data_IF_862905528512
#
_entry.id   IF_862905528512
#
_cell.length_a   1.000
_cell.length_b   1.000
_cell.length_c   1.000
_cell.angle_alpha   90.00
_cell.angle_beta   90.00
_cell.angle_gamma   90.00
#
_symmetry.space_group_name_H-M   'P 1'
#
loop_
_entity.id
_entity.type
_entity.pdbx_description
1 polymer ?
#
# COMPACT_ATOMS: atom_id res chain seq x y z
N UNK A 1 -13.89 23.68 3.09
CA UNK A 1 -13.76 22.53 2.77
C UNK A 1 -13.16 21.07 3.83
N UNK A 2 -13.28 20.36 4.30
CA UNK A 2 -12.73 19.50 5.32
C UNK A 2 -12.11 18.72 4.24
N UNK A 3 -11.31 18.24 4.08
CA UNK A 3 -10.65 16.73 3.03
C UNK A 3 -11.34 15.77 3.63
N UNK A 4 -11.76 14.92 2.98
CA UNK A 4 -12.68 13.73 3.05
C UNK A 4 -11.09 12.21 3.18
N UNK A 5 -10.94 11.89 3.92
CA UNK A 5 -10.13 10.93 3.79
C UNK A 5 -10.14 9.10 3.68
N UNK A 6 -9.69 8.34 2.93
CA UNK A 6 -9.93 7.09 2.51
C UNK A 6 -8.97 6.09 3.44
N UNK A 7 -8.99 5.39 4.22
CA UNK A 7 -7.88 4.55 4.68
C UNK A 7 -8.14 3.12 4.12
N UNK A 8 -6.70 2.84 4.16
CA UNK A 8 -6.45 1.51 3.40
C UNK A 8 -5.46 0.38 4.12
N UNK A 9 -5.91 -0.47 4.77
CA UNK A 9 -5.47 -1.55 5.55
C UNK A 9 -4.85 -2.38 5.06
N UNK A 10 -3.91 -3.48 5.08
CA UNK A 10 -3.34 -5.25 3.85
C UNK A 10 -2.69 -5.44 4.82
N UNK A 11 -3.48 -7.17 4.48
CA UNK A 11 -2.31 -7.84 4.71
C UNK A 11 -2.09 -8.74 3.53
N UNK A 12 -0.63 -9.41 3.64
CA UNK A 12 -0.73 -10.71 2.52
C UNK A 12 -1.17 -11.99 2.88
N UNK A 13 -2.14 -12.69 1.97
CA UNK A 13 -2.31 -14.03 2.54
C UNK A 13 -1.45 -15.00 2.69
N UNK A 14 0.05 -14.54 1.69
CA UNK A 14 0.33 -15.54 1.65
C UNK A 14 1.63 -15.28 2.11
N UNK A 15 1.79 -14.38 3.44
CA UNK A 15 3.03 -13.53 4.87
C UNK A 15 2.70 -14.41 5.90
N UNK A 16 3.21 -15.62 5.95
CA UNK A 16 2.79 -16.61 7.19
C UNK A 16 3.92 -15.69 8.23
N UNK A 17 5.16 -14.72 7.67
CA UNK A 17 6.20 -14.17 8.62
C UNK A 17 5.32 -13.46 9.95
N UNK A 18 5.58 -13.68 10.53
CA UNK A 18 5.15 -13.35 12.08
C UNK A 18 5.62 -12.09 12.38
N UNK A 19 6.03 -11.60 11.07
CA UNK A 19 6.96 -10.08 11.09
C UNK A 19 6.08 -8.77 10.64
N UNK A 20 5.06 -9.11 9.56
CA UNK A 20 4.19 -8.02 8.96
C UNK A 20 3.02 -7.45 10.07
N UNK A 21 2.86 -6.44 10.47
CA UNK A 21 1.99 -5.82 11.00
C UNK A 21 0.83 -6.20 10.63
N UNK A 22 -0.24 -7.03 11.77
CA UNK A 22 -2.04 -7.29 11.51
C UNK A 22 -2.73 -6.24 11.21
N UNK A 23 -3.70 -6.62 10.44
CA UNK A 23 -4.24 -5.75 10.18
C UNK A 23 -5.38 -4.45 11.44
N UNK A 24 -5.31 -5.42 12.48
CA UNK A 24 -6.06 -4.71 13.59
C UNK A 24 -4.90 -3.45 14.24
N UNK A 25 -3.27 -3.91 14.28
CA UNK A 25 -2.42 -3.12 14.77
C UNK A 25 -1.89 -2.04 13.81
N UNK A 26 -1.90 -2.17 12.61
CA UNK A 26 -2.52 -0.86 11.32
C UNK A 26 -3.76 -0.20 11.84
N UNK A 27 -5.03 -0.44 11.76
CA UNK A 27 -6.01 0.16 12.38
C UNK A 27 -6.15 1.08 13.35
N UNK A 28 -5.40 0.42 14.37
CA UNK A 28 -5.23 0.95 15.36
C UNK A 28 -4.35 2.31 15.01
N UNK A 29 -2.94 2.05 14.54
CA UNK A 29 -2.01 2.96 14.38
C UNK A 29 -2.78 3.94 13.68
N UNK A 30 -3.72 3.77 12.81
CA UNK A 30 -3.73 4.95 11.59
C UNK A 30 -4.84 5.60 12.19
N UNK A 31 -5.97 4.99 13.03
CA UNK A 31 -6.83 5.85 14.04
C UNK A 31 -6.00 7.07 15.15
N UNK A 32 -5.09 6.21 15.58
CA UNK A 32 -4.05 7.59 16.79
C UNK A 32 -3.61 8.51 16.09
N UNK A 33 -3.05 8.32 14.89
CA UNK A 33 -2.05 9.44 13.41
C UNK A 33 -3.12 10.13 12.84
N UNK A 34 -4.54 9.27 12.77
CA UNK A 34 -5.68 10.42 12.35
C UNK A 34 -5.87 11.30 13.01
N UNK A 35 -6.01 10.99 14.47
CA UNK A 35 -6.46 11.92 15.64
C UNK A 35 -5.51 13.09 15.78
N UNK A 36 -4.48 12.49 15.52
CA UNK A 36 -3.17 13.26 16.18
C UNK A 36 -3.29 14.57 14.70
N UNK A 37 -3.51 14.42 13.56
CA UNK A 37 -3.19 15.33 12.13
C UNK A 37 -4.31 15.59 12.17
N UNK A 38 -5.18 15.30 12.79
CA UNK A 38 -7.18 15.57 12.85
C UNK A 38 -7.38 15.45 11.20
N UNK A 39 -7.63 14.22 10.67
CA UNK A 39 -7.99 13.72 9.41
C UNK A 39 -9.03 13.29 9.92
N UNK A 40 -10.28 13.34 8.84
CA UNK A 40 -11.27 12.74 9.22
C UNK A 40 -11.49 11.72 8.26
N UNK A 41 -11.42 9.92 8.74
CA UNK A 41 -11.77 9.30 7.87
C UNK A 41 -13.38 8.82 7.30
N UNK A 42 -13.32 9.14 6.11
CA UNK A 42 -15.01 8.59 5.94
C UNK A 42 -15.26 7.45 5.49
N UNK A 43 -14.18 6.58 5.15
CA UNK A 43 -14.47 5.11 4.80
C UNK A 43 -12.88 3.97 4.80
N UNK A 44 -13.14 3.03 5.46
CA UNK A 44 -12.39 2.13 5.43
C UNK A 44 -12.04 0.71 4.84
N UNK A 45 -10.81 0.20 4.29
CA UNK A 45 -10.69 -0.49 3.13
C UNK A 45 -9.76 -1.42 3.92
N UNK A 46 -9.88 -2.41 3.71
CA UNK A 46 -9.21 -4.09 4.93
C UNK A 46 -9.20 -5.28 3.33
N UNK A 47 -8.19 -5.27 3.12
CA UNK A 47 -8.12 -6.01 2.04
C UNK A 47 -6.85 -7.16 2.80
N UNK A 48 -7.10 -8.25 2.71
CA UNK A 48 -6.20 -9.89 2.92
C UNK A 48 -5.52 -10.58 1.32
N UNK A 49 -4.80 -9.67 0.99
CA UNK A 49 -4.46 -10.33 -0.38
C UNK A 49 -3.08 -9.93 -1.06
N UNK A 50 -2.22 -10.43 -1.38
CA UNK A 50 -0.88 -10.01 -2.02
C UNK A 50 -0.92 -9.04 -3.18
N UNK A 51 0.01 -7.93 -2.72
CA UNK A 51 0.09 -6.72 -3.22
C UNK A 51 1.35 -6.99 -4.91
N UNK A 52 1.49 -8.33 -5.02
CA UNK A 52 2.69 -8.44 -6.05
C UNK A 52 1.98 -8.62 -7.40
N UNK A 53 0.96 -8.91 -7.62
CA UNK A 53 0.04 -8.79 -8.85
C UNK A 53 -1.54 -7.61 -8.69
N UNK A 54 -1.53 -6.87 -10.22
CA UNK A 54 -2.94 -6.39 -9.72
C UNK A 54 -3.93 -7.18 -9.58
N UNK A 55 -5.27 -6.56 -9.61
CA UNK A 55 -6.56 -7.74 -9.71
C UNK A 55 -7.53 -7.40 -8.09
N UNK A 56 -6.92 -6.90 -7.80
CA UNK A 56 -7.28 -7.08 -5.93
C UNK A 56 -8.45 -5.92 -5.16
N UNK A 57 -9.57 -6.32 -5.27
CA UNK A 57 -10.85 -6.18 -5.28
C UNK A 57 -11.13 -5.00 -4.63
N UNK A 58 -11.24 -4.75 -2.98
CA UNK A 58 -11.14 -3.87 -2.06
C UNK A 58 -9.77 -2.88 -2.77
N UNK A 59 -9.17 -3.06 -3.24
CA UNK A 59 -8.10 -1.77 -3.47
C UNK A 59 -8.73 -1.13 -4.60
N UNK A 60 -9.33 -1.89 -5.76
CA UNK A 60 -9.57 -1.58 -7.22
C UNK A 60 -11.21 -0.78 -7.00
N UNK A 61 -11.85 -0.88 -6.07
CA UNK A 61 -13.02 -0.50 -5.28
C UNK A 61 -12.92 0.85 -5.01
N UNK A 62 -12.10 0.87 -3.89
CA UNK A 62 -11.31 2.37 -3.17
C UNK A 62 -10.73 3.56 -4.60
N UNK A 63 -10.05 2.35 -5.54
CA UNK A 63 -9.79 3.67 -6.42
C UNK A 63 -10.46 3.77 -7.24
N UNK A 64 -11.55 3.32 -7.90
CA UNK A 64 -12.99 3.91 -8.48
C UNK A 64 -13.53 4.54 -7.60
N UNK A 65 -13.87 4.47 -6.55
CA UNK A 65 -14.32 5.76 -5.66
C UNK A 65 -13.71 6.76 -5.18
N UNK A 66 -12.45 6.83 -5.59
CA UNK A 66 -11.47 7.78 -5.90
C UNK A 66 -11.81 8.65 -7.46
N UNK A 67 -11.67 7.91 -7.80
CA UNK A 67 -12.22 8.76 -9.29
C UNK A 67 -13.46 9.24 -9.95
N UNK A 68 -14.55 7.94 -9.17
CA UNK A 68 -16.02 8.68 -9.03
C UNK A 68 -16.20 9.79 -8.29
N UNK A 69 -15.11 9.75 -7.37
CA UNK A 69 -15.83 11.17 -6.26
C UNK A 69 -15.81 12.48 -7.46
N UNK A 70 -16.35 13.53 -6.89
CA UNK A 70 -16.66 14.77 -7.33
C UNK A 70 -15.73 15.64 -6.99
N UNK A 71 -15.38 15.32 -5.25
CA UNK A 71 -14.75 16.05 -4.40
C UNK A 71 -13.06 15.18 -4.76
N UNK A 72 -11.96 15.80 -4.47
CA UNK A 72 -10.88 15.22 -3.94
C UNK A 72 -10.76 14.59 -2.78
N UNK A 73 -9.72 13.31 -2.69
CA UNK A 73 -9.82 12.43 -1.47
C UNK A 73 -8.32 12.35 -1.48
N UNK A 74 -8.17 12.25 0.04
CA UNK A 74 -7.22 11.99 0.98
C UNK A 74 -7.46 10.40 0.82
N UNK A 75 -6.03 9.87 0.63
CA UNK A 75 -5.54 8.41 1.48
C UNK A 75 -4.71 8.67 2.60
N UNK A 76 -5.26 7.42 3.60
CA UNK A 76 -4.05 7.01 4.56
C UNK A 76 -3.88 5.76 4.69
N UNK A 77 -2.83 5.23 4.55
CA UNK A 77 -2.57 3.80 4.70
C UNK A 77 -1.04 3.99 5.55
N UNK A 78 -1.18 2.86 6.24
CA UNK A 78 0.36 2.49 7.32
C UNK A 78 1.55 2.82 6.92
N UNK A 79 1.80 2.47 5.41
CA UNK A 79 3.23 2.15 5.07
C UNK A 79 2.89 2.03 2.99
N UNK A 80 3.60 2.73 1.83
CA UNK A 80 3.39 2.59 1.20
C UNK A 80 3.23 1.56 0.42
N UNK A 81 4.37 0.27 0.85
CA UNK A 81 4.11 -1.13 0.50
C UNK A 81 2.96 -1.88 0.86
N UNK A 82 1.88 -1.09 1.38
CA UNK A 82 0.40 -1.64 1.76
C UNK A 82 -0.02 -1.51 0.64
N UNK A 83 -0.05 -0.28 0.07
CA UNK A 83 -0.79 0.50 -1.09
C UNK A 83 -0.41 -0.45 -2.05
N UNK A 84 0.61 -0.93 -2.70
CA UNK A 84 1.39 -1.50 -4.02
C UNK A 84 2.67 -2.12 -3.71
N UNK A 85 2.50 -3.31 -4.32
CA UNK A 85 4.46 -3.77 -4.69
C UNK A 85 4.15 -4.62 -5.88
N UNK A 86 3.94 -3.58 -6.90
CA UNK A 86 3.72 -3.59 -8.35
C UNK A 86 3.77 -2.53 -9.06
N UNK A 87 4.38 -2.62 -9.80
CA UNK A 87 4.23 -1.21 -11.04
C UNK A 87 2.92 -0.47 -11.39
N UNK A 88 1.95 -1.32 -11.91
CA UNK A 88 0.49 -1.12 -12.19
C UNK A 88 -0.36 0.19 -11.00
N UNK A 89 -0.38 -0.70 -9.87
CA UNK A 89 -0.85 -0.74 -8.56
C UNK A 89 -0.18 0.99 -8.47
N UNK A 90 1.15 0.83 -8.49
CA UNK A 90 1.83 1.99 -7.80
C UNK A 90 1.50 3.27 -8.89
N UNK A 91 1.71 2.85 -9.72
CA UNK A 91 1.58 3.84 -10.85
C UNK A 91 0.03 4.46 -10.69
N UNK A 92 -1.24 3.77 -10.50
CA UNK A 92 -2.22 4.23 -10.61
C UNK A 92 -2.54 5.28 -9.27
N UNK A 93 -1.78 5.06 -8.27
CA UNK A 93 -1.68 5.90 -7.07
C UNK A 93 -0.75 7.11 -7.36
N UNK A 94 -0.12 7.55 -7.98
CA UNK A 94 1.30 8.36 -8.77
C UNK A 94 0.05 9.25 -9.75
N UNK A 95 -0.21 8.60 -10.43
CA UNK A 95 -0.75 8.79 -11.48
C UNK A 95 -2.42 9.51 -10.84
N UNK A 96 -2.99 9.03 -9.92
CA UNK A 96 -4.21 9.83 -9.04
C UNK A 96 -3.64 10.67 -8.31
N UNK A 97 -2.37 11.11 -8.11
CA UNK A 97 -2.05 11.96 -6.75
C UNK A 97 -1.77 13.55 -8.42
N UNK A 98 -1.36 12.61 -9.63
CA UNK A 98 -1.19 14.03 -10.57
C UNK A 98 -2.13 14.68 -11.41
N UNK A 99 -3.16 13.74 -11.53
CA UNK A 99 -4.34 14.83 -11.82
C UNK A 99 -4.87 15.03 -10.63
N UNK A 100 -4.95 15.42 -9.53
CA UNK A 100 -5.45 15.86 -8.56
C UNK A 100 -6.32 15.28 -7.59
N UNK A 101 -6.90 13.51 -8.63
CA UNK A 101 -7.93 12.98 -7.47
C UNK A 101 -7.73 12.35 -6.33
N UNK A 102 -6.52 12.48 -5.84
CA UNK A 102 -5.87 12.42 -4.57
C UNK A 102 -5.42 13.17 -3.97
N UNK A 103 -5.79 14.00 -3.12
CA UNK A 103 -4.69 15.42 -2.83
C UNK A 103 -4.26 15.77 -1.29
N UNK A 104 -4.20 14.41 -0.94
CA UNK A 104 -3.20 14.08 0.36
C UNK A 104 -3.33 12.85 0.54
N UNK A 105 -1.92 12.42 0.91
CA UNK A 105 -1.36 10.84 1.02
C UNK A 105 -0.93 10.63 1.92
N UNK A 106 -0.89 10.10 3.20
CA UNK A 106 0.00 10.52 4.85
C UNK A 106 -0.12 8.39 4.72
N UNK A 107 1.21 8.90 5.45
CA UNK A 107 1.64 7.37 6.31
C UNK A 107 2.19 7.92 7.81
N UNK A 108 1.89 7.39 8.51
CA UNK A 108 2.86 7.14 10.15
C UNK A 108 4.61 6.72 10.01
N UNK A 109 4.61 5.98 8.81
CA UNK A 109 6.10 5.34 8.83
C UNK A 109 6.63 6.25 7.21
N UNK A 110 6.48 7.11 6.43
CA UNK A 110 6.70 7.54 5.56
C UNK A 110 6.33 8.88 5.42
N UNK A 111 7.38 9.55 5.05
CA UNK A 111 7.66 11.48 4.74
C UNK A 111 7.00 11.21 2.97
N UNK A 112 5.56 11.86 2.93
CA UNK A 112 5.49 12.26 1.54
C UNK A 112 4.62 13.62 1.41
N UNK A 113 5.20 14.54 0.69
CA UNK A 113 4.48 15.57 -0.03
C UNK A 113 3.82 15.36 -1.64
N UNK A 114 3.24 15.93 -2.33
CA UNK A 114 2.93 16.03 -3.58
C UNK A 114 3.27 17.12 -4.68
N UNK A 115 5.16 17.21 -4.05
CA UNK A 115 5.95 17.42 -4.90
C UNK A 115 6.80 17.04 -5.76
N UNK A 116 7.38 17.44 -6.72
CA UNK A 116 8.13 16.85 -7.70
C UNK A 116 9.56 15.26 -7.11
N UNK A 117 9.83 15.93 -5.95
CA UNK A 117 10.91 15.50 -5.42
C UNK A 117 10.00 14.23 -4.32
N UNK A 118 9.06 14.73 -3.90
CA UNK A 118 7.78 13.58 -3.28
C UNK A 118 7.72 12.35 -4.22
N UNK A 119 6.97 13.20 -5.52
CA UNK A 119 6.57 11.46 -6.06
C UNK A 119 7.16 10.87 -6.37
N UNK A 120 8.84 11.09 -6.68
CA UNK A 120 10.10 10.45 -7.02
C UNK A 120 10.53 9.75 -6.26
N UNK A 121 10.32 10.54 -4.81
CA UNK A 121 10.20 9.46 -3.50
C UNK A 121 9.58 8.22 -3.15
N UNK A 122 8.42 8.43 -4.01
CA UNK A 122 7.26 7.61 -3.37
C UNK A 122 7.19 6.40 -4.27
N UNK A 123 7.76 6.94 -5.69
CA UNK A 123 7.80 6.00 -6.65
C UNK A 123 9.41 5.28 -6.81
N UNK A 124 9.84 5.39 -5.35
CA UNK A 124 11.47 5.22 -5.25
C UNK A 124 11.13 3.60 -3.86
N UNK A 125 9.90 3.80 -3.20
CA UNK A 125 9.30 3.48 -2.58
C UNK A 125 8.59 2.58 -2.92
N UNK A 126 7.71 2.39 -3.88
CA UNK A 126 6.99 1.38 -4.67
C UNK A 126 7.94 0.51 -5.32
N UNK A 127 9.06 0.96 -5.61
CA UNK A 127 9.99 0.07 -6.41
C UNK A 127 11.01 -0.66 -5.40
N UNK A 128 10.94 -0.65 -4.24
CA UNK A 128 11.69 -1.03 -2.97
C UNK A 128 10.86 -2.16 -3.09
N UNK A 129 9.25 -1.50 -2.62
CA UNK A 129 8.66 -3.07 -2.29
C UNK A 129 8.57 -4.29 -3.18
N UNK A 130 8.36 -3.67 -4.67
CA UNK A 130 8.78 -4.54 -5.23
C UNK A 130 9.25 -5.60 -5.67
N UNK A 131 10.93 -4.94 -6.12
CA UNK A 131 11.78 -5.34 -5.64
C UNK A 131 12.35 -6.25 -4.98
N UNK A 132 11.63 -6.41 -2.85
CA UNK A 132 11.78 -7.24 -1.93
C UNK A 132 10.99 -8.28 -2.37
N UNK A 133 10.03 -7.97 -2.94
CA UNK A 133 9.23 -9.29 -2.95
C UNK A 133 9.71 -9.80 -4.84
N UNK A 134 10.17 -9.78 -5.40
CA UNK A 134 10.93 -10.66 -6.22
C UNK A 134 12.26 -10.97 -5.77
N UNK A 135 12.79 -10.14 -5.43
CA UNK A 135 14.07 -11.19 -4.40
C UNK A 135 13.57 -12.21 -3.37
N UNK A 136 12.77 -12.16 -2.39
CA UNK A 136 12.39 -13.10 -1.97
C UNK A 136 11.29 -14.41 -2.28
N UNK A 137 11.05 -13.80 -3.62
CA UNK A 137 10.63 -15.06 -4.68
C UNK A 137 11.62 -16.01 -5.20
N UNK A 138 13.01 -15.34 -5.60
CA UNK A 138 13.92 -15.94 -6.16
C UNK A 138 14.55 -16.75 -5.08
N UNK A 139 14.86 -15.67 -3.95
CA UNK A 139 15.35 -16.82 -3.00
C UNK A 139 14.71 -17.80 -2.59
N UNK A 140 13.25 -17.89 -2.55
CA UNK A 140 12.74 -19.14 -2.25
C UNK A 140 12.76 -20.09 -2.78
N UNK A 141 12.53 -20.11 -4.35
CA UNK A 141 12.96 -20.85 -5.13
C UNK A 141 14.55 -21.51 -5.35
N UNK A 142 15.24 -20.84 -4.94
CA UNK A 142 16.71 -21.00 -5.14
C UNK A 142 16.76 -22.40 -3.97
N UNK A 143 16.26 -22.06 -2.88
CA UNK A 143 16.35 -22.97 -1.38
C UNK A 143 15.66 -24.29 -1.88
N UNK A 144 14.14 -24.12 -2.76
CA UNK A 144 13.64 -25.14 -3.14
C UNK A 144 14.50 -26.21 -3.92
N UNK A 145 15.41 -25.32 -4.88
CA UNK A 145 16.15 -25.86 -5.80
C UNK A 145 17.20 -26.83 -5.45
N UNK A 146 18.05 -26.12 -4.11
CA UNK A 146 18.99 -26.76 -3.34
C UNK A 146 18.76 -27.87 -2.53
N UNK A 147 17.25 -28.14 -1.58
CA UNK A 147 16.54 -28.78 -1.39
C UNK A 147 16.53 -30.05 -1.93
N UNK A 148 16.03 -29.87 -3.14
CA UNK A 148 16.17 -31.24 -4.22
C UNK A 148 17.10 -31.87 -4.57
N UNK A 149 18.31 -30.55 -4.56
CA UNK A 149 19.38 -31.58 -5.00
C UNK A 149 20.22 -32.42 -4.29
N UNK A 150 19.38 -31.81 -2.92
CA UNK A 150 20.03 -32.74 -1.79
C UNK A 150 19.10 -34.13 -1.19
N UNK A 151 17.59 -34.26 -2.17
CA UNK A 151 17.02 -35.49 -1.71
C UNK A 151 15.85 -34.87 -0.49
N UNK A 152 16.14 -33.97 -0.52
CA UNK A 152 15.21 -33.29 0.68
C UNK A 152 13.51 -32.47 0.24
N UNK A 153 12.38 -32.98 0.60
CA UNK A 153 11.04 -32.65 -0.03
C UNK A 153 10.52 -31.45 1.01
#
# INVERSE_FOLDING_TARGET
>A
MKTKYFLYARKSTEDEERQVMSIEAQLAELAEFAKRENIEITETFIESKSAKKPGRGIFNEMMSKVHESKEPIGLIAWHPDRLARNSVDGGQIIYSIDIGKIVSLRFPTFWFEPTPQGLFMLQVAFGQSKYYSDNLSENVKRGIRQKLRRGEW
#
